data_IF_340874642654
#
_entry.id   IF_340874642654
#
_cell.length_a   1.000
_cell.length_b   1.000
_cell.length_c   1.000
_cell.angle_alpha   90.00
_cell.angle_beta   90.00
_cell.angle_gamma   90.00
#
_symmetry.space_group_name_H-M   'P 1'
#
loop_
_entity.id
_entity.type
_entity.pdbx_description
1 polymer ?
#
# COMPACT_ATOMS: atom_id res chain seq x y z
N UNK A 1 -21.87 -44.28 24.01
CA UNK A 1 -21.47 -45.73 23.20
C UNK A 1 -20.75 -45.74 22.59
N UNK A 2 -19.48 -45.08 22.38
CA UNK A 2 -18.13 -46.76 22.57
C UNK A 2 -18.21 -47.26 21.25
N UNK A 3 -16.88 -47.28 20.98
CA UNK A 3 -15.81 -48.08 20.47
C UNK A 3 -15.25 -47.55 18.75
N UNK A 4 -13.94 -47.26 19.14
CA UNK A 4 -12.87 -47.69 18.92
C UNK A 4 -12.20 -48.84 18.40
N UNK A 5 -11.77 -48.46 17.34
CA UNK A 5 -10.75 -49.39 16.89
C UNK A 5 -9.28 -49.17 16.64
N UNK A 6 -8.21 -49.47 17.46
CA UNK A 6 -6.96 -49.71 17.59
C UNK A 6 -6.20 -50.45 16.81
N UNK A 7 -4.85 -49.85 15.82
CA UNK A 7 -4.10 -51.03 15.08
C UNK A 7 -2.83 -50.80 15.71
N UNK A 8 -2.54 -51.83 16.40
CA UNK A 8 -1.37 -52.19 16.83
C UNK A 8 -0.58 -53.62 16.22
N UNK A 9 0.77 -53.58 16.47
CA UNK A 9 1.70 -54.88 15.77
C UNK A 9 1.74 -54.61 14.42
N UNK A 10 3.04 -55.33 14.11
CA UNK A 10 4.27 -55.78 14.53
C UNK A 10 5.57 -55.70 14.17
N UNK A 11 6.72 -55.24 14.43
CA UNK A 11 8.26 -55.01 13.62
C UNK A 11 8.69 -56.48 13.23
N UNK A 12 9.78 -56.62 12.53
CA UNK A 12 11.01 -57.45 12.56
C UNK A 12 11.35 -56.88 12.10
N UNK A 13 13.00 -57.01 13.62
CA UNK A 13 14.27 -56.84 13.56
C UNK A 13 15.11 -57.30 12.37
N UNK A 14 15.80 -56.53 11.67
CA UNK A 14 17.16 -57.18 10.76
C UNK A 14 18.34 -56.53 10.68
N UNK A 15 19.48 -56.40 11.69
CA UNK A 15 20.41 -55.00 11.25
C UNK A 15 21.44 -56.01 10.08
N UNK A 16 22.30 -55.59 9.47
CA UNK A 16 23.53 -55.69 8.72
C UNK A 16 24.38 -55.03 9.72
N UNK A 17 25.78 -55.93 10.02
CA UNK A 17 26.64 -55.20 10.75
C UNK A 17 27.53 -54.34 9.21
N UNK A 18 28.38 -53.35 9.74
CA UNK A 18 29.50 -52.61 8.68
C UNK A 18 30.93 -53.14 10.08
N UNK A 19 32.01 -52.81 9.46
CA UNK A 19 33.60 -52.86 9.97
C UNK A 19 33.40 -51.52 10.67
N UNK A 20 34.37 -51.45 11.77
CA UNK A 20 35.07 -50.49 12.19
C UNK A 20 36.25 -50.35 11.23
N UNK A 21 36.74 -49.06 10.72
CA UNK A 21 38.05 -49.19 10.34
C UNK A 21 38.04 -47.55 11.20
N UNK A 22 39.44 -47.97 12.17
CA UNK A 22 40.05 -47.11 13.08
C UNK A 22 41.12 -46.45 11.73
N UNK A 23 41.13 -45.14 11.73
CA UNK A 23 42.49 -44.67 10.49
C UNK A 23 42.30 -43.13 11.26
N UNK A 24 43.12 -42.57 11.92
CA UNK A 24 43.20 -41.50 11.84
C UNK A 24 44.58 -40.82 11.30
N UNK A 25 44.12 -39.36 10.95
CA UNK A 25 45.08 -38.32 10.57
C UNK A 25 44.28 -37.07 10.46
N UNK A 26 45.37 -36.09 11.33
CA UNK A 26 45.54 -34.68 10.55
C UNK A 26 43.96 -33.43 10.24
N UNK A 27 44.10 -32.74 12.29
CA UNK A 27 42.95 -31.94 11.83
C UNK A 27 44.23 -31.01 10.90
N UNK A 28 43.54 -30.57 9.97
CA UNK A 28 43.80 -29.37 8.49
C UNK A 28 42.78 -28.11 9.24
N UNK A 29 43.11 -27.37 9.92
CA UNK A 29 42.45 -26.25 10.23
C UNK A 29 42.59 -25.87 8.93
N UNK A 30 41.58 -25.62 8.24
CA UNK A 30 40.98 -25.02 6.96
C UNK A 30 40.42 -24.08 8.15
N UNK A 31 40.98 -22.53 7.98
CA UNK A 31 40.51 -21.04 7.78
C UNK A 31 39.34 -20.79 6.75
N UNK A 32 37.90 -20.56 6.79
CA UNK A 32 37.20 -20.24 5.74
C UNK A 32 37.70 -19.16 5.12
N UNK A 33 37.65 -18.97 4.00
CA UNK A 33 38.47 -18.77 3.11
C UNK A 33 37.03 -17.34 3.02
N UNK A 34 37.89 -16.19 3.27
CA UNK A 34 36.75 -14.94 2.62
C UNK A 34 36.01 -15.06 1.10
N UNK A 35 34.99 -15.93 1.55
CA UNK A 35 33.83 -15.32 -0.07
C UNK A 35 33.10 -14.14 -0.18
N UNK A 36 33.33 -13.26 0.82
CA UNK A 36 32.57 -12.37 0.70
C UNK A 36 33.42 -11.08 0.08
N UNK A 37 34.70 -10.89 -0.35
CA UNK A 37 35.12 -9.83 -0.72
C UNK A 37 34.87 -9.78 -2.18
N UNK A 38 35.19 -10.88 -3.08
CA UNK A 38 33.91 -11.14 -4.30
C UNK A 38 33.49 -10.75 -4.96
N UNK A 39 32.27 -11.09 -4.09
CA UNK A 39 30.86 -10.77 -4.52
C UNK A 39 30.63 -9.03 -4.15
N UNK A 40 31.25 -8.36 -3.24
CA UNK A 40 31.30 -6.69 -3.07
C UNK A 40 32.04 -5.93 -4.14
N UNK A 41 32.84 -6.23 -4.46
CA UNK A 41 33.60 -6.06 -5.45
C UNK A 41 33.09 -6.33 -6.97
N UNK A 42 32.38 -7.60 -7.50
CA UNK A 42 31.55 -7.54 -8.41
C UNK A 42 30.04 -6.55 -8.61
N UNK A 43 29.58 -6.47 -7.04
CA UNK A 43 28.69 -5.42 -6.95
C UNK A 43 29.50 -4.40 -7.24
N UNK A 44 30.59 -3.79 -7.00
CA UNK A 44 30.73 -2.36 -6.88
C UNK A 44 31.27 -1.96 -8.82
N UNK A 45 31.54 -3.54 -9.02
CA UNK A 45 32.04 -2.48 -10.69
C UNK A 45 30.83 -2.98 -11.70
N UNK A 46 29.66 -3.60 -11.09
CA UNK A 46 28.54 -3.50 -12.07
C UNK A 46 27.94 -2.33 -11.59
N UNK A 47 27.75 -1.67 -10.03
CA UNK A 47 27.57 -0.24 -10.22
C UNK A 47 27.87 1.01 -10.92
N UNK A 48 29.20 0.64 -10.72
CA UNK A 48 29.94 1.31 -11.78
C UNK A 48 29.69 1.48 -13.18
N UNK A 49 29.89 0.23 -14.28
CA UNK A 49 29.24 -0.27 -15.03
C UNK A 49 28.09 0.51 -15.70
N UNK A 50 26.87 0.34 -14.85
CA UNK A 50 25.72 1.02 -15.01
C UNK A 50 25.49 2.86 -14.89
N UNK A 51 26.24 3.31 -14.06
CA UNK A 51 26.44 4.81 -13.93
C UNK A 51 27.30 5.21 -15.00
N UNK A 52 27.71 4.53 -15.70
CA UNK A 52 28.41 4.78 -16.91
C UNK A 52 27.69 4.61 -18.43
N UNK A 53 26.17 4.00 -18.03
CA UNK A 53 25.57 3.37 -19.33
C UNK A 53 24.80 4.84 -19.63
N UNK A 54 24.94 5.54 -21.10
CA UNK A 54 24.11 6.87 -21.37
C UNK A 54 22.91 6.48 -21.15
N UNK A 55 22.02 7.80 -20.56
CA UNK A 55 20.58 8.05 -20.51
C UNK A 55 19.96 7.89 -21.86
N UNK A 56 19.14 6.75 -22.22
CA UNK A 56 18.00 6.73 -23.64
C UNK A 56 17.12 8.41 -23.25
N UNK A 57 17.54 9.45 -23.63
CA UNK A 57 16.60 10.44 -23.90
C UNK A 57 16.10 10.86 -24.74
N UNK A 58 14.97 10.69 -25.36
CA UNK A 58 14.70 11.07 -26.84
C UNK A 58 14.17 12.63 -27.14
N UNK A 59 14.30 13.23 -26.27
CA UNK A 59 14.25 14.75 -25.94
C UNK A 59 15.15 15.56 -25.05
N UNK A 60 15.65 16.90 -25.13
CA UNK A 60 16.16 17.54 -24.64
C UNK A 60 15.55 18.09 -23.90
N UNK A 61 14.56 18.51 -23.89
CA UNK A 61 13.89 19.93 -23.29
C UNK A 61 12.42 19.38 -21.88
N UNK A 62 12.45 17.73 -22.15
CA UNK A 62 11.40 17.52 -21.29
C UNK A 62 11.82 16.76 -19.99
N UNK A 63 12.16 17.50 -19.08
CA UNK A 63 12.45 17.40 -17.45
C UNK A 63 11.48 16.68 -16.66
N UNK A 64 11.78 16.54 -15.21
CA UNK A 64 11.16 15.85 -14.41
C UNK A 64 10.00 17.05 -13.60
N UNK A 65 10.05 18.31 -14.26
CA UNK A 65 8.88 19.39 -13.39
C UNK A 65 7.74 19.16 -14.69
N UNK A 66 7.72 18.80 -15.83
CA UNK A 66 6.69 18.22 -16.62
C UNK A 66 5.79 17.48 -16.04
N UNK A 67 6.85 16.71 -15.60
CA UNK A 67 5.27 15.40 -15.05
C UNK A 67 4.25 15.99 -13.82
N UNK A 68 5.15 16.67 -13.36
CA UNK A 68 3.96 17.28 -12.04
C UNK A 68 2.71 18.28 -12.43
N UNK A 69 3.11 19.24 -14.21
CA UNK A 69 2.11 19.52 -14.72
C UNK A 69 1.11 18.41 -15.09
N UNK A 70 1.88 17.17 -15.89
CA UNK A 70 0.49 16.12 -16.29
C UNK A 70 -0.02 15.35 -15.16
N UNK A 71 0.48 15.34 -13.78
CA UNK A 71 -0.03 14.73 -13.15
C UNK A 71 -0.99 15.53 -12.12
N UNK A 72 -0.65 17.01 -12.14
CA UNK A 72 -1.65 18.16 -12.00
C UNK A 72 -3.26 18.01 -12.60
N UNK A 73 -2.96 18.25 -13.74
CA UNK A 73 -4.15 18.41 -14.46
C UNK A 73 -5.26 17.52 -14.22
N UNK A 74 -5.36 16.29 -14.33
CA UNK A 74 -6.25 15.50 -13.75
C UNK A 74 -6.98 15.74 -12.09
N UNK A 75 -6.10 15.78 -11.93
CA UNK A 75 -6.93 16.50 -10.00
C UNK A 75 -7.07 17.62 -9.95
N UNK A 76 -6.84 18.78 -10.33
CA UNK A 76 -7.52 19.83 -10.72
C UNK A 76 -8.91 20.03 -11.41
N UNK A 77 -8.93 19.32 -12.71
CA UNK A 77 -9.63 19.07 -13.38
C UNK A 77 -11.04 18.08 -12.26
N UNK A 78 -10.56 17.45 -11.77
CA UNK A 78 -11.77 16.62 -10.78
C UNK A 78 -12.41 17.58 -9.65
N UNK A 79 -11.41 18.62 -8.79
CA UNK A 79 -11.51 19.48 -8.18
C UNK A 79 -12.45 20.49 -8.73
N UNK A 80 -12.00 21.09 -9.65
CA UNK A 80 -12.59 22.42 -10.38
C UNK A 80 -14.30 22.34 -10.53
N UNK A 81 -14.44 20.85 -11.23
CA UNK A 81 -15.94 20.33 -11.85
C UNK A 81 -16.63 19.91 -10.34
N UNK A 82 -15.98 19.77 -9.50
CA UNK A 82 -17.24 19.42 -7.86
C UNK A 82 -16.34 19.37 -6.74
N UNK A 83 -16.07 20.76 -5.92
CA UNK A 83 -15.30 20.96 -5.32
C UNK A 83 -15.73 20.25 -3.74
N UNK A 84 -15.22 19.74 -3.39
CA UNK A 84 -15.46 18.58 -2.50
C UNK A 84 -16.31 19.47 -1.13
N UNK A 85 -16.41 18.03 -0.50
CA UNK A 85 -17.29 18.78 0.90
C UNK A 85 -18.72 19.82 0.66
N UNK A 86 -18.78 19.94 -0.14
CA UNK A 86 -19.94 20.96 -0.73
C UNK A 86 -21.19 20.49 0.08
N UNK A 87 -21.84 18.91 0.32
CA UNK A 87 -22.82 18.19 0.87
C UNK A 87 -22.39 17.54 2.43
N UNK A 88 -21.58 18.14 2.69
CA UNK A 88 -21.02 17.19 4.09
C UNK A 88 -21.23 18.02 5.15
N UNK A 89 -21.66 17.30 6.45
CA UNK A 89 -22.06 18.14 7.70
C UNK A 89 -19.88 18.59 8.21
N UNK A 90 -20.49 18.80 9.40
CA UNK A 90 -19.31 19.78 9.68
C UNK A 90 -18.33 19.08 10.11
N UNK A 91 -18.60 17.51 10.80
CA UNK A 91 -17.86 16.59 11.57
C UNK A 91 -17.10 15.72 10.14
N UNK A 92 -18.28 15.31 9.09
CA UNK A 92 -17.13 14.46 8.37
C UNK A 92 -16.58 15.41 7.38
N UNK A 93 -16.85 17.07 7.11
CA UNK A 93 -15.81 18.08 7.02
C UNK A 93 -14.06 18.24 7.58
N UNK A 94 -14.59 17.75 9.07
CA UNK A 94 -13.27 18.22 9.88
C UNK A 94 -12.72 16.95 9.78
N UNK A 95 -12.61 15.77 9.75
CA UNK A 95 -12.48 14.54 9.61
C UNK A 95 -11.61 14.20 8.22
N UNK A 96 -12.24 15.05 7.33
CA UNK A 96 -11.86 14.99 5.77
C UNK A 96 -10.67 15.60 6.09
N UNK A 97 -10.62 16.64 6.48
CA UNK A 97 -9.37 17.58 6.77
C UNK A 97 -8.34 16.92 7.57
N UNK A 98 -9.09 16.52 8.54
CA UNK A 98 -7.96 15.60 9.80
C UNK A 98 -7.16 14.51 8.65
N UNK A 99 -8.18 13.58 7.90
CA UNK A 99 -7.47 12.82 6.97
C UNK A 99 -6.47 13.06 6.11
N UNK A 100 -6.42 14.31 5.48
CA UNK A 100 -5.53 15.00 4.72
C UNK A 100 -4.22 15.58 5.62
N UNK A 101 -4.49 15.87 5.74
CA UNK A 101 -3.15 16.38 7.31
C UNK A 101 -2.44 15.61 7.43
N UNK A 102 -2.92 14.07 8.20
CA UNK A 102 -3.01 13.13 8.98
C UNK A 102 -1.86 12.22 7.56
N UNK A 103 -2.19 11.96 6.34
CA UNK A 103 -2.12 11.48 5.24
C UNK A 103 -0.78 12.15 4.66
N UNK A 104 -0.47 13.30 4.39
CA UNK A 104 0.13 14.56 3.68
C UNK A 104 1.43 14.16 4.82
N UNK A 105 1.20 14.12 5.86
CA UNK A 105 2.28 14.03 6.75
C UNK A 105 3.15 13.02 6.95
N UNK A 106 1.88 11.56 7.07
CA UNK A 106 2.63 10.09 7.31
C UNK A 106 2.97 9.86 6.25
N UNK A 107 2.27 10.29 5.49
CA UNK A 107 2.34 9.31 4.08
C UNK A 107 3.82 9.99 3.14
N UNK A 108 4.23 11.24 3.04
CA UNK A 108 5.30 11.89 2.49
C UNK A 108 6.65 11.49 3.27
N UNK A 109 6.49 11.39 4.80
CA UNK A 109 7.54 11.04 5.15
C UNK A 109 7.98 9.98 5.04
N UNK A 110 6.94 8.76 5.21
CA UNK A 110 6.94 7.36 5.07
C UNK A 110 7.96 7.57 3.55
N UNK A 111 7.24 7.80 2.29
CA UNK A 111 7.46 8.14 1.00
C UNK A 111 8.88 8.61 1.23
N UNK A 112 9.55 9.33 1.48
CA UNK A 112 10.89 9.98 1.44
C UNK A 112 11.83 8.86 2.26
N UNK A 113 11.10 8.48 3.25
CA UNK A 113 12.07 7.35 3.65
C UNK A 113 12.48 6.51 2.91
N UNK A 114 11.73 5.80 2.12
CA UNK A 114 11.79 4.46 1.64
C UNK A 114 12.21 4.43 -0.41
N UNK A 115 11.87 5.74 -0.49
CA UNK A 115 12.08 6.15 -2.14
C UNK A 115 13.77 6.91 -1.62
N UNK A 116 13.83 7.66 -0.95
CA UNK A 116 15.76 7.54 -0.73
C UNK A 116 16.18 6.18 -0.64
N UNK A 117 15.76 5.18 0.35
CA UNK A 117 16.36 3.93 0.76
C UNK A 117 16.69 3.53 -1.25
N UNK A 118 15.76 3.20 -1.85
CA UNK A 118 15.45 2.49 -2.94
C UNK A 118 16.57 3.44 -3.99
N UNK A 119 16.37 4.62 -4.01
CA UNK A 119 17.27 5.56 -5.07
C UNK A 119 18.75 5.08 -4.23
N UNK A 120 19.26 5.38 -3.27
CA UNK A 120 20.53 4.80 -2.14
C UNK A 120 21.16 3.83 -3.19
N UNK A 121 20.42 2.36 -2.91
CA UNK A 121 20.64 1.32 -3.21
C UNK A 121 20.82 0.88 -5.13
N UNK A 122 20.05 2.16 -5.62
CA UNK A 122 20.16 1.97 -7.11
C UNK A 122 19.02 0.97 -7.58
N UNK A 123 18.38 0.88 -6.68
CA UNK A 123 16.71 0.30 -7.62
C UNK A 123 16.24 1.27 -8.23
N UNK A 124 16.35 2.65 -8.20
CA UNK A 124 16.08 3.57 -9.46
C UNK A 124 17.09 4.49 -9.51
N UNK A 125 17.16 5.40 -10.15
CA UNK A 125 18.43 6.60 -10.66
C UNK A 125 17.17 7.35 -11.68
N UNK A 126 17.71 8.55 -11.10
CA UNK A 126 17.57 9.94 -11.55
C UNK A 126 18.26 10.21 -12.80
N UNK A 127 18.15 10.79 -14.00
CA UNK A 127 19.01 11.20 -14.65
C UNK A 127 19.32 13.10 -14.00
N UNK A 128 20.13 13.41 -13.90
CA UNK A 128 20.89 14.59 -13.59
C UNK A 128 20.86 15.63 -14.94
N UNK A 129 20.90 15.12 -16.13
CA UNK A 129 20.23 16.05 -16.82
C UNK A 129 19.07 16.56 -16.82
N UNK A 130 17.93 15.95 -16.35
CA UNK A 130 16.41 16.18 -16.03
C UNK A 130 16.24 16.39 -15.11
N UNK A 131 16.69 16.35 -13.95
CA UNK A 131 16.30 16.79 -12.70
C UNK A 131 17.47 17.27 -12.00
N UNK A 132 16.84 18.14 -10.96
CA UNK A 132 17.78 18.99 -9.71
C UNK A 132 18.43 18.23 -8.98
N UNK A 133 19.44 17.48 -8.31
CA UNK A 133 20.11 17.13 -7.73
C UNK A 133 20.53 18.07 -7.08
N UNK A 134 21.07 17.39 -5.76
CA UNK A 134 21.60 18.44 -4.48
C UNK A 134 22.24 16.91 -3.46
N UNK A 135 24.41 17.62 -3.41
CA UNK A 135 24.70 16.53 -2.70
C UNK A 135 24.12 15.49 -1.42
N UNK A 136 23.43 16.37 -0.84
CA UNK A 136 22.88 15.86 0.47
C UNK A 136 21.50 15.46 0.46
N UNK A 137 20.42 15.30 -0.51
CA UNK A 137 20.27 14.41 -0.48
C UNK A 137 19.83 13.28 -1.92
N UNK A 138 19.30 12.44 -1.37
CA UNK A 138 19.36 11.09 -2.20
C UNK A 138 18.43 10.80 -3.68
N UNK A 139 17.89 11.76 -3.26
CA UNK A 139 16.65 12.23 -4.38
C UNK A 139 16.09 13.50 -5.12
N UNK A 140 16.27 13.87 -6.42
CA UNK A 140 15.92 14.62 -6.90
C UNK A 140 14.74 16.05 -6.00
N UNK A 141 15.19 17.31 -6.10
CA UNK A 141 14.05 18.36 -5.42
C UNK A 141 12.24 17.68 -6.03
N UNK A 142 11.92 17.71 -7.21
CA UNK A 142 11.44 17.16 -7.91
C UNK A 142 10.78 15.68 -7.48
N UNK A 143 11.65 14.79 -6.74
CA UNK A 143 11.06 13.32 -6.66
C UNK A 143 10.67 14.11 -5.27
N UNK A 144 10.94 15.20 -4.12
CA UNK A 144 10.21 15.10 -3.00
C UNK A 144 9.02 16.01 -3.03
N UNK A 145 8.80 16.90 -4.36
CA UNK A 145 7.63 17.65 -4.59
C UNK A 145 6.57 16.35 -5.10
N UNK A 146 7.21 15.07 -5.94
CA UNK A 146 6.60 14.75 -6.40
C UNK A 146 5.51 13.37 -5.08
N UNK A 147 6.32 13.07 -3.91
CA UNK A 147 5.65 12.36 -2.96
C UNK A 147 4.49 13.53 -2.45
N UNK A 148 4.83 14.78 -2.31
CA UNK A 148 3.56 15.62 -2.06
C UNK A 148 2.38 15.33 -2.63
N UNK A 149 2.86 15.56 -3.97
CA UNK A 149 1.80 15.76 -5.27
C UNK A 149 0.86 14.06 -5.11
N UNK A 150 1.37 13.39 -5.26
CA UNK A 150 1.35 11.74 -5.25
C UNK A 150 0.34 11.77 -4.23
N UNK A 151 0.84 11.57 -2.58
CA UNK A 151 -0.14 11.59 -1.55
C UNK A 151 -1.44 12.58 -1.50
N UNK A 152 -0.90 14.12 -1.94
CA UNK A 152 -2.39 14.69 -1.86
C UNK A 152 -3.30 14.41 -2.83
N UNK A 153 -3.03 14.42 -4.42
CA UNK A 153 -3.72 13.78 -5.50
C UNK A 153 -4.74 12.66 -5.22
N UNK A 154 -3.79 11.27 -4.50
CA UNK A 154 -4.37 10.55 -4.09
C UNK A 154 -5.38 10.29 -2.95
N UNK A 155 -5.63 11.53 -1.89
CA UNK A 155 -6.21 11.17 -0.92
C UNK A 155 -7.07 12.24 -1.38
N UNK A 156 -7.15 13.06 -2.28
CA UNK A 156 -8.63 13.98 -3.11
C UNK A 156 -9.44 12.88 -3.97
N UNK A 157 -8.50 12.07 -4.40
CA UNK A 157 -9.20 11.24 -5.42
C UNK A 157 -10.33 9.81 -4.49
N UNK A 158 -9.46 9.69 -3.27
CA UNK A 158 -10.20 9.32 -2.49
C UNK A 158 -11.40 10.08 -1.85
N UNK A 159 -11.47 11.26 -1.30
CA UNK A 159 -12.34 11.75 -1.40
C UNK A 159 -13.40 11.97 -1.87
N UNK A 160 -13.13 12.07 -3.23
CA UNK A 160 -14.17 12.61 -4.41
C UNK A 160 -14.97 11.01 -4.59
N UNK A 161 -13.87 10.23 -4.29
CA UNK A 161 -15.16 8.80 -4.47
C UNK A 161 -15.76 8.72 -3.35
N UNK A 162 -15.71 9.04 -2.27
CA UNK A 162 -16.96 8.87 -1.46
C UNK A 162 -17.76 9.91 -1.25
N UNK A 163 -17.50 10.87 -2.06
CA UNK A 163 -18.86 11.98 -2.74
C UNK A 163 -19.47 11.33 -3.96
N UNK A 164 -18.80 10.94 -5.36
CA UNK A 164 -19.72 10.37 -5.92
C UNK A 164 -20.27 8.74 -6.23
N UNK A 165 -19.54 7.91 -5.38
CA UNK A 165 -19.70 6.35 -5.57
C UNK A 165 -20.71 6.17 -4.09
N UNK A 166 -21.94 5.43 -4.55
CA UNK A 166 -22.56 5.08 -3.17
C UNK A 166 -22.00 3.93 -2.32
N UNK A 167 -22.57 4.07 -1.24
CA UNK A 167 -22.82 2.78 -0.23
C UNK A 167 -22.59 1.47 -0.79
N UNK A 168 -22.04 0.44 -0.43
CA UNK A 168 -22.28 -1.01 -0.52
C UNK A 168 -22.65 -1.49 0.98
N UNK A 169 -23.97 -1.31 1.07
CA UNK A 169 -24.27 -1.70 2.59
C UNK A 169 -24.72 -2.89 2.83
N UNK A 170 -24.26 -3.74 1.49
CA UNK A 170 -24.63 -5.32 1.86
C UNK A 170 -22.99 -6.26 2.41
N UNK A 171 -22.38 -5.55 2.65
CA UNK A 171 -21.33 -6.59 2.64
C UNK A 171 -20.81 -5.92 4.15
N UNK A 172 -21.33 -7.03 5.08
CA UNK A 172 -20.77 -7.27 6.15
C UNK A 172 -19.38 -6.89 6.96
N UNK A 173 -19.18 -7.52 8.30
CA UNK A 173 -18.14 -7.68 8.75
C UNK A 173 -16.77 -9.02 8.09
N UNK A 174 -15.65 -8.95 8.04
CA UNK A 174 -14.75 -9.88 7.46
C UNK A 174 -15.20 -10.87 8.42
N UNK A 175 -14.85 -12.61 7.79
CA UNK A 175 -15.06 -13.88 8.62
C UNK A 175 -13.86 -13.74 9.56
N UNK A 176 -13.73 -14.37 10.71
CA UNK A 176 -12.20 -14.80 10.95
C UNK A 176 -11.66 -15.34 10.38
N UNK A 177 -11.63 -16.02 9.46
CA UNK A 177 -10.68 -17.02 8.67
C UNK A 177 -10.13 -16.07 7.34
N UNK A 178 -11.17 -15.39 6.83
CA UNK A 178 -10.69 -14.03 5.73
C UNK A 178 -9.68 -13.15 6.62
N UNK A 179 -10.49 -12.16 8.34
CA UNK A 179 -9.58 -11.78 8.41
C UNK A 179 -7.95 -12.67 9.28
N UNK A 180 -7.70 -13.83 9.60
CA UNK A 180 -6.67 -14.27 9.42
C UNK A 180 -5.95 -14.61 8.65
N UNK A 181 -6.37 -14.94 7.27
CA UNK A 181 -5.77 -15.59 6.16
C UNK A 181 -5.07 -13.96 5.24
N UNK A 182 -5.64 -13.15 5.02
CA UNK A 182 -5.25 -11.62 4.85
C UNK A 182 -3.91 -11.47 5.60
N UNK A 183 -4.39 -11.39 7.46
CA UNK A 183 -2.96 -10.81 8.36
C UNK A 183 -2.00 -11.98 7.89
N UNK A 184 -1.89 -13.23 7.78
CA UNK A 184 -1.25 -13.85 7.74
C UNK A 184 -0.32 -13.99 6.51
N UNK A 185 -0.91 -13.54 5.00
CA UNK A 185 0.05 -13.28 3.99
C UNK A 185 0.07 -11.93 4.21
N UNK A 186 -0.07 -10.82 4.49
CA UNK A 186 1.00 -9.56 4.86
C UNK A 186 1.99 -9.81 5.60
N UNK A 187 1.66 -10.60 6.47
CA UNK A 187 3.19 -10.69 8.20
C UNK A 187 4.35 -11.22 6.64
N UNK A 188 3.64 -13.06 5.49
CA UNK A 188 4.54 -13.46 5.29
C UNK A 188 5.21 -12.15 4.47
N UNK A 189 4.37 -11.35 3.52
CA UNK A 189 5.10 -10.67 2.78
C UNK A 189 6.11 -9.28 3.61
N UNK A 190 5.82 -9.27 4.69
CA UNK A 190 6.88 -8.57 5.51
C UNK A 190 8.21 -9.33 5.71
N UNK A 191 7.70 -10.23 6.12
CA UNK A 191 9.12 -11.39 6.50
C UNK A 191 9.74 -11.60 4.90
N UNK A 192 9.29 -11.49 4.08
CA UNK A 192 9.65 -11.43 2.48
C UNK A 192 10.38 -10.59 2.78
N UNK A 193 10.03 -9.36 2.30
CA UNK A 193 10.34 -8.24 2.22
C UNK A 193 11.72 -7.74 2.62
N UNK A 194 12.17 -8.16 3.92
CA UNK A 194 13.03 -8.42 4.54
C UNK A 194 14.37 -9.21 4.36
N UNK A 195 13.96 -10.28 4.23
CA UNK A 195 14.78 -11.00 3.80
C UNK A 195 15.41 -11.09 2.42
N UNK A 196 14.51 -10.73 1.61
CA UNK A 196 15.04 -10.27 0.16
C UNK A 196 15.49 -8.95 0.70
N UNK A 197 15.76 -7.74 1.61
CA UNK A 197 15.98 -6.90 1.25
C UNK A 197 17.95 -7.28 1.85
N UNK A 198 17.71 -7.68 3.22
CA UNK A 198 18.49 -8.19 4.03
C UNK A 198 19.70 -9.17 3.91
N UNK A 199 18.96 -10.52 3.07
CA UNK A 199 19.53 -11.83 3.20
C UNK A 199 19.80 -12.39 2.23
N UNK A 200 18.57 -11.75 1.16
CA UNK A 200 18.67 -12.53 -0.44
C UNK A 200 20.05 -12.12 -1.21
N UNK A 201 20.63 -13.42 -1.78
CA UNK A 201 21.89 -12.94 -2.94
C UNK A 201 21.12 -12.25 -4.32
N UNK A 202 20.24 -12.49 -4.21
CA UNK A 202 19.31 -12.62 -5.56
C UNK A 202 19.05 -11.22 -6.06
N UNK A 203 19.53 -10.00 -6.79
CA UNK A 203 19.38 -8.87 -6.53
C UNK A 203 17.84 -9.09 -7.56
N UNK A 204 17.43 -9.86 -8.09
CA UNK A 204 16.16 -9.43 -8.76
C UNK A 204 14.51 -9.07 -7.95
N UNK A 205 14.66 -9.73 -6.77
CA UNK A 205 13.89 -9.94 -5.83
C UNK A 205 13.52 -8.54 -4.84
N UNK A 206 14.83 -7.57 -5.33
CA UNK A 206 15.00 -6.44 -4.12
C UNK A 206 13.92 -5.52 -3.86
N UNK A 207 13.29 -4.87 -5.41
CA UNK A 207 12.33 -3.93 -5.69
C UNK A 207 11.08 -4.55 -5.37
N UNK A 208 11.06 -5.38 -5.34
CA UNK A 208 9.24 -6.21 -4.47
C UNK A 208 9.65 -6.12 -3.19
N UNK A 209 10.74 -6.77 -2.80
CA UNK A 209 10.79 -6.59 -2.07
C UNK A 209 11.20 -5.70 -0.68
N UNK A 210 11.38 -4.13 -1.67
CA UNK A 210 11.08 -3.22 -0.75
C UNK A 210 9.77 -2.34 -0.39
N UNK A 211 9.38 -3.06 -1.65
CA UNK A 211 7.21 -2.91 -1.51
C UNK A 211 6.99 -3.31 -0.30
N UNK A 212 7.28 -4.78 -0.46
CA UNK A 212 6.56 -5.61 0.82
C UNK A 212 7.20 -5.09 1.88
N UNK A 213 8.42 -4.68 2.31
CA UNK A 213 8.88 -4.17 3.49
C UNK A 213 8.43 -3.04 4.26
N UNK A 214 7.99 -1.99 3.64
CA UNK A 214 7.30 -1.16 3.60
C UNK A 214 5.91 -1.02 3.91
N UNK A 215 5.31 -1.30 3.22
CA UNK A 215 3.89 -1.31 2.72
C UNK A 215 2.96 -2.38 3.27
N UNK A 216 3.25 -4.00 3.48
CA UNK A 216 2.88 -4.94 3.92
C UNK A 216 2.33 -4.29 5.46
N UNK A 217 3.77 -3.72 6.60
CA UNK A 217 2.86 -3.73 8.03
C UNK A 217 1.86 -2.23 7.75
N UNK A 218 1.75 -1.67 6.64
CA UNK A 218 0.89 -0.26 6.72
C UNK A 218 -0.48 -0.80 6.36
N UNK A 219 -0.41 -1.79 5.44
CA UNK A 219 -2.02 -2.50 5.24
C UNK A 219 -2.18 -3.60 6.03
N UNK A 220 -0.87 -4.24 7.10
CA UNK A 220 -1.47 -5.16 8.25
C UNK A 220 -2.17 -4.12 9.17
N UNK A 221 -1.47 -2.99 9.50
CA UNK A 221 -2.71 -1.87 9.91
C UNK A 221 -3.50 -1.82 9.33
N UNK A 222 -4.04 -1.30 8.07
CA UNK A 222 -5.67 -1.46 7.77
C UNK A 222 -6.55 -2.08 7.85
N UNK A 223 -5.70 -3.45 7.37
CA UNK A 223 -6.28 -4.51 7.94
C UNK A 223 -7.01 -4.55 9.18
N UNK A 224 -6.60 -4.90 10.05
CA UNK A 224 -6.45 -4.82 11.50
C UNK A 224 -7.63 -3.73 11.97
N UNK A 225 -7.21 -2.37 11.68
CA UNK A 225 -7.85 -1.67 12.18
C UNK A 225 -9.53 -1.66 11.50
N UNK A 226 -9.31 -1.53 9.99
CA UNK A 226 -10.39 -0.79 9.28
C UNK A 226 -10.72 -1.75 8.26
N UNK A 227 -10.57 -3.25 8.22
CA UNK A 227 -10.97 -4.39 7.27
C UNK A 227 -12.20 -3.86 6.92
N UNK A 228 -13.58 -3.75 8.21
CA UNK A 228 -14.77 -3.88 7.87
C UNK A 228 -14.88 -2.62 6.82
N UNK A 229 -14.66 -1.37 7.78
CA UNK A 229 -14.42 -0.26 6.68
C UNK A 229 -14.16 -0.09 5.20
N UNK A 230 -13.24 -1.07 5.07
CA UNK A 230 -12.85 -1.27 3.53
C UNK A 230 -13.89 -2.35 2.84
N UNK A 231 -14.21 -3.20 3.31
CA UNK A 231 -15.16 -4.05 2.72
C UNK A 231 -16.48 -3.64 2.34
N UNK A 232 -17.06 -2.75 3.25
CA UNK A 232 -18.19 -1.82 3.23
C UNK A 232 -18.39 -1.10 2.15
N UNK A 233 -17.20 -0.19 1.81
CA UNK A 233 -16.67 0.98 1.12
C UNK A 233 -16.16 0.58 -0.21
N UNK A 234 -16.13 -0.91 -0.48
CA UNK A 234 -14.81 -1.50 -1.33
C UNK A 234 -15.70 -0.46 -2.75
N UNK A 235 -16.46 -0.43 -3.01
CA UNK A 235 -16.59 0.16 -4.52
C UNK A 235 -15.89 1.94 -4.24
N UNK A 236 -16.26 2.52 -3.34
CA UNK A 236 -15.73 3.45 -3.48
C UNK A 236 -13.89 3.78 -3.32
N UNK A 237 -13.26 2.98 -2.13
CA UNK A 237 -11.96 2.44 -2.79
C UNK A 237 -11.48 1.91 -3.39
N UNK A 238 -11.90 1.07 -4.11
CA UNK A 238 -11.76 0.57 -5.68
C UNK A 238 -11.65 1.91 -6.91
N UNK A 239 -12.22 2.41 -6.86
CA UNK A 239 -12.21 4.16 -7.50
C UNK A 239 -11.43 4.88 -7.31
N UNK A 240 -11.21 5.41 -5.74
CA UNK A 240 -10.30 6.14 -5.27
C UNK A 240 -9.39 5.68 -5.45
N UNK A 241 -8.87 4.65 -5.28
CA UNK A 241 -7.36 4.00 -5.65
C UNK A 241 -7.04 3.30 -6.70
N UNK A 242 -8.22 2.88 -7.63
CA UNK A 242 -7.62 2.37 -9.05
C UNK A 242 -7.17 3.67 -9.97
N UNK A 243 -8.12 4.79 -10.02
CA UNK A 243 -8.09 5.29 -11.09
C UNK A 243 -6.55 6.46 -10.60
N UNK A 244 -6.34 7.24 -9.16
CA UNK A 244 -5.23 7.89 -8.96
C UNK A 244 -3.41 6.74 -9.38
N UNK A 245 -3.82 5.79 -9.26
CA UNK A 245 -2.68 4.59 -9.14
C UNK A 245 -2.28 4.13 -10.21
N UNK A 246 -3.52 3.89 -11.36
CA UNK A 246 -3.39 3.79 -12.77
C UNK A 246 -2.96 4.92 -13.67
N UNK A 247 -3.00 6.26 -13.32
CA UNK A 247 -2.71 7.45 -13.44
C UNK A 247 -1.27 7.56 -13.08
N UNK A 248 -0.61 6.90 -11.61
CA UNK A 248 0.76 7.89 -11.52
C UNK A 248 1.78 6.25 -12.58
N UNK A 249 0.81 5.26 -12.54
CA UNK A 249 1.63 4.05 -13.39
C UNK A 249 2.28 5.06 -14.58
N UNK A 250 1.16 5.21 -15.64
CA UNK A 250 1.12 5.52 -16.62
C UNK A 250 2.42 7.22 -16.93
N UNK A 251 1.73 7.82 -15.98
CA UNK A 251 2.90 9.23 -15.83
C UNK A 251 4.79 8.68 -15.37
N UNK A 252 4.65 7.10 -14.97
CA UNK A 252 5.71 7.10 -14.60
C UNK A 252 6.29 5.97 -15.95
N UNK A 253 5.56 5.17 -16.73
CA UNK A 253 5.85 4.66 -17.73
C UNK A 253 6.72 6.01 -18.97
N UNK A 254 5.52 7.26 -18.77
CA UNK A 254 5.97 8.64 -19.80
C UNK A 254 7.58 9.08 -18.95
N UNK A 255 8.00 9.15 -17.60
CA UNK A 255 9.05 9.61 -17.15
C UNK A 255 10.25 8.66 -17.67
N UNK A 256 10.05 7.20 -17.52
CA UNK A 256 10.95 6.36 -18.16
C UNK A 256 11.02 6.22 -19.72
N UNK A 257 10.22 6.46 -20.32
CA UNK A 257 10.17 6.94 -22.00
C UNK A 257 11.00 7.73 -22.34
N UNK A 258 11.03 9.12 -21.35
CA UNK A 258 11.47 10.45 -21.46
C UNK A 258 12.93 10.68 -20.98
N UNK A 259 13.41 9.11 -20.82
CA UNK A 259 14.75 8.98 -19.61
C UNK A 259 15.52 9.98 -18.66
N UNK A 260 13.93 9.97 -17.91
CA UNK A 260 14.01 11.17 -16.66
C UNK A 260 14.70 10.21 -15.26
N UNK A 261 14.00 9.24 -15.74
CA UNK A 261 14.77 8.11 -14.46
C UNK A 261 14.42 6.50 -15.13
N UNK A 262 15.08 5.65 -14.71
CA UNK A 262 14.83 4.63 -15.30
C UNK A 262 15.14 3.20 -13.92
N UNK A 263 14.82 2.57 -13.97
CA UNK A 263 14.84 0.89 -12.90
C UNK A 263 15.68 0.25 -13.67
N UNK A 264 17.12 -0.21 -13.13
CA UNK A 264 17.74 -1.14 -13.68
C UNK A 264 17.32 -1.85 -13.17
N UNK A 265 17.23 -3.30 -14.55
CA UNK A 265 16.97 -4.63 -14.94
C UNK A 265 17.43 -6.05 -13.87
N UNK A 266 18.40 -5.63 -13.18
CA UNK A 266 18.61 -6.07 -12.30
C UNK A 266 17.91 -6.45 -11.30
N UNK A 267 17.55 -5.38 -10.67
CA UNK A 267 16.42 -5.19 -9.91
C UNK A 267 14.98 -5.42 -9.64
N UNK A 268 14.62 -5.42 -11.06
CA UNK A 268 13.51 -6.18 -11.19
C UNK A 268 13.07 -7.62 -11.11
N UNK A 269 12.29 -8.38 -11.22
CA UNK A 269 11.17 -9.41 -11.62
C UNK A 269 11.65 -9.68 -12.73
N UNK A 270 11.85 -9.15 -13.78
CA UNK A 270 11.55 -9.24 -15.39
C UNK A 270 10.13 -9.60 -15.72
N UNK A 271 9.20 -9.37 -15.11
CA UNK A 271 7.73 -9.35 -15.31
C UNK A 271 7.87 -8.26 -15.75
N UNK A 272 7.34 -7.99 -17.56
CA UNK A 272 7.26 -6.45 -17.79
C UNK A 272 6.51 -6.72 -19.21
N UNK A 273 5.67 -5.67 -19.23
CA UNK A 273 5.79 -4.86 -21.02
C UNK A 273 5.57 -4.14 -21.47
N UNK A 274 6.76 -3.82 -22.35
CA UNK A 274 7.15 -2.39 -22.89
C UNK A 274 8.15 -1.63 -21.10
N UNK A 275 7.37 -0.41 -21.02
CA UNK A 275 7.78 0.34 -19.53
C UNK A 275 7.00 -0.06 -18.62
N UNK A 276 5.88 -0.73 -18.82
CA UNK A 276 4.98 -1.36 -18.15
C UNK A 276 5.71 -2.51 -17.25
N UNK A 277 6.23 -2.22 -16.19
CA UNK A 277 7.29 -3.41 -15.26
C UNK A 277 6.27 -3.46 -14.18
N UNK A 278 6.27 -4.80 -13.61
CA UNK A 278 5.09 -5.16 -12.47
C UNK A 278 5.38 -4.85 -10.89
N UNK A 279 7.11 -4.29 -11.15
CA UNK A 279 7.48 -4.14 -9.92
C UNK A 279 7.18 -2.74 -9.48
N UNK A 280 6.71 -2.02 -10.62
CA UNK A 280 6.55 -0.55 -10.53
C UNK A 280 5.29 -0.14 -10.48
N UNK A 281 4.41 -1.35 -10.91
CA UNK A 281 2.91 -1.40 -10.73
C UNK A 281 2.84 -1.75 -9.52
N UNK A 282 3.57 -2.19 -8.98
CA UNK A 282 2.99 -2.22 -7.11
C UNK A 282 3.41 -1.17 -6.56
N UNK A 283 4.78 -0.83 -6.82
CA UNK A 283 5.17 0.52 -6.19
C UNK A 283 4.20 1.62 -6.07
N UNK A 284 3.26 2.00 -7.21
CA UNK A 284 2.11 2.96 -7.01
C UNK A 284 1.40 2.08 -6.80
N UNK A 285 0.71 0.90 -7.21
CA UNK A 285 -0.74 0.67 -6.47
C UNK A 285 -0.37 0.49 -5.08
N UNK A 286 0.76 -0.21 -4.95
CA UNK A 286 0.63 -0.42 -3.59
C UNK A 286 0.58 1.28 -2.53
N UNK A 287 1.43 1.56 -2.55
CA UNK A 287 1.43 3.20 -2.02
C UNK A 287 -0.21 3.72 -2.48
N UNK A 288 -0.54 4.23 -3.23
CA UNK A 288 -1.42 4.82 -3.67
C UNK A 288 -2.89 3.86 -2.43
N UNK A 289 -2.79 2.73 -2.65
CA UNK A 289 -3.41 1.49 -1.57
C UNK A 289 -3.24 2.45 -0.05
N UNK A 290 -2.18 2.76 -0.09
CA UNK A 290 -1.75 2.96 1.76
C UNK A 290 -2.35 4.13 2.40
N UNK A 291 -2.49 4.94 1.03
CA UNK A 291 -3.06 6.45 1.26
C UNK A 291 -4.71 6.06 1.19
N UNK A 292 -5.38 5.46 0.58
CA UNK A 292 -6.71 5.67 0.08
C UNK A 292 -7.60 4.45 1.09
N UNK A 293 -6.74 3.42 1.62
CA UNK A 293 -7.20 2.38 2.86
C UNK A 293 -7.33 3.16 4.09
N UNK A 294 -5.84 3.91 4.52
CA UNK A 294 -5.79 5.22 5.53
C UNK A 294 -7.27 5.81 5.18
N UNK A 295 -7.28 7.04 4.19
CA UNK A 295 -8.21 7.88 4.51
C UNK A 295 -10.18 6.93 4.56
N UNK A 296 -9.96 5.59 3.72
CA UNK A 296 -10.89 5.29 3.96
C UNK A 296 -11.44 4.57 5.43
N UNK A 297 -10.91 4.51 5.92
CA UNK A 297 -10.93 4.19 7.60
C UNK A 297 -11.57 5.63 7.79
N UNK A 298 -10.97 6.28 7.96
CA UNK A 298 -11.32 7.79 8.57
C UNK A 298 -12.92 8.26 8.20
N UNK A 299 -12.98 8.20 6.92
CA UNK A 299 -14.19 8.55 6.32
C UNK A 299 -15.05 7.77 6.66
N UNK A 300 -14.86 6.86 5.90
CA UNK A 300 -16.18 5.73 6.63
C UNK A 300 -17.07 5.52 7.86
N UNK A 301 -15.67 5.13 8.89
CA UNK A 301 -16.04 5.39 10.08
C UNK A 301 -16.90 6.44 10.55
N UNK A 302 -16.27 7.68 10.02
CA UNK A 302 -17.38 8.50 10.33
C UNK A 302 -18.82 9.04 9.99
N UNK A 303 -19.07 8.38 8.87
CA UNK A 303 -20.14 7.99 7.98
C UNK A 303 -21.17 7.41 9.13
N UNK A 304 -20.39 6.07 9.17
CA UNK A 304 -20.99 5.44 9.57
C UNK A 304 -21.55 5.32 10.96
N UNK A 305 -20.88 6.31 11.87
CA UNK A 305 -20.79 6.54 13.21
C UNK A 305 -21.81 7.96 13.24
N UNK A 306 -21.69 8.21 12.45
CA UNK A 306 -22.92 9.43 12.48
C UNK A 306 -24.05 9.18 12.01
N UNK A 307 -24.75 8.11 11.23
CA UNK A 307 -26.05 7.42 10.69
C UNK A 307 -26.33 6.59 11.79
N UNK A 308 -25.45 5.94 12.46
CA UNK A 308 -25.73 5.32 13.48
C UNK A 308 -26.55 5.92 14.72
N UNK A 309 -25.90 7.41 15.30
CA UNK A 309 -25.90 8.15 15.98
C UNK A 309 -27.33 8.29 15.64
N UNK A 310 -27.60 8.71 14.50
CA UNK A 310 -28.74 9.29 13.90
C UNK A 310 -29.76 8.70 14.04
N UNK A 311 -29.75 7.50 13.76
CA UNK A 311 -30.60 5.88 13.85
C UNK A 311 -31.37 5.95 15.21
N UNK A 312 -30.51 6.07 16.08
CA UNK A 312 -30.41 5.94 17.46
C UNK A 312 -31.41 7.22 18.50
N UNK A 313 -31.49 8.27 17.62
CA UNK A 313 -31.69 9.64 18.72
C UNK A 313 -30.83 10.16 19.54
N UNK A 314 -28.97 9.86 19.23
CA UNK A 314 -28.15 10.05 20.11
C UNK A 314 -27.62 11.65 19.89
N UNK A 315 -27.33 12.18 20.25
CA UNK A 315 -26.14 13.50 19.98
C UNK A 315 -25.59 14.02 19.09
N UNK A 316 -25.05 14.18 18.05
CA UNK A 316 -24.40 13.86 17.07
C UNK A 316 -22.84 14.08 18.40
N UNK A 317 -21.85 12.99 17.13
CA UNK A 317 -20.69 12.66 17.33
C UNK A 317 -19.20 13.81 17.42
N UNK A 318 -18.16 13.73 18.14
CA UNK A 318 -17.65 14.50 18.17
C UNK A 318 -16.10 13.88 17.49
N UNK A 319 -15.02 14.48 17.02
CA UNK A 319 -13.86 13.58 16.76
C UNK A 319 -13.39 12.75 17.65
N UNK A 320 -13.60 12.61 18.59
CA UNK A 320 -13.10 11.64 19.61
C UNK A 320 -13.71 10.46 19.83
N UNK A 321 -15.11 10.75 19.41
CA UNK A 321 -16.25 9.79 19.38
C UNK A 321 -15.63 9.16 18.03
N UNK A 322 -15.15 9.41 16.90
CA UNK A 322 -14.91 8.73 15.70
C UNK A 322 -13.44 7.84 16.10
N UNK A 323 -12.34 8.52 16.59
CA UNK A 323 -11.56 7.91 16.56
C UNK A 323 -11.55 6.80 17.87
N UNK A 324 -12.21 6.62 18.72
CA UNK A 324 -12.86 5.90 19.68
C UNK A 324 -13.56 4.51 18.93
N UNK A 325 -14.77 5.18 17.89
CA UNK A 325 -14.94 3.79 17.02
C UNK A 325 -13.94 3.47 16.33
N UNK A 326 -13.56 3.95 15.69
CA UNK A 326 -12.41 3.38 14.69
C UNK A 326 -11.68 2.44 15.63
N UNK A 327 -10.93 2.51 16.97
CA UNK A 327 -10.18 1.79 17.76
C UNK A 327 -11.12 0.52 18.17
N UNK A 328 -12.26 0.75 18.77
CA UNK A 328 -12.89 0.08 18.79
C UNK A 328 -13.60 -1.19 18.13
N UNK A 329 -13.07 -1.30 16.89
CA UNK A 329 -13.30 -2.40 16.06
C UNK A 329 -12.11 -3.28 15.81
N UNK A 330 -10.66 -2.83 16.68
CA UNK A 330 -9.37 -3.41 16.46
C UNK A 330 -9.57 -4.50 17.78
N UNK A 331 -10.50 -4.45 18.80
CA UNK A 331 -10.24 -5.22 19.86
C UNK A 331 -11.32 -6.40 19.49
N UNK A 332 -12.03 -6.55 18.60
CA UNK A 332 -12.95 -7.82 18.33
C UNK A 332 -14.20 -7.75 18.95
N UNK A 333 -14.07 -6.33 19.73
CA UNK A 333 -15.88 -6.10 19.63
C UNK A 333 -16.36 -6.18 18.09
N UNK A 334 -16.62 -7.55 17.90
CA UNK A 334 -17.23 -7.49 16.53
C UNK A 334 -18.37 -6.27 17.18
N UNK A 335 -17.90 -5.47 15.90
CA UNK A 335 -19.50 -4.73 16.10
C UNK A 335 -21.11 -5.43 14.90
N UNK A 336 -21.36 -6.35 15.14
CA UNK A 336 -22.03 -7.47 15.47
C UNK A 336 -23.00 -7.05 16.92
N UNK A 337 -23.73 -6.04 16.24
CA UNK A 337 -25.49 -6.22 17.06
C UNK A 337 -26.21 -6.55 16.04
N UNK A 338 -26.72 -7.77 16.61
CA UNK A 338 -28.25 -8.32 16.62
C UNK A 338 -29.20 -7.07 16.25
N UNK A 339 -29.68 -7.47 15.49
CA UNK A 339 -30.78 -5.99 15.03
C UNK A 339 -30.15 -5.06 13.97
N UNK A 340 -29.56 -5.02 13.50
CA UNK A 340 -28.79 -4.29 12.83
C UNK A 340 -29.37 -4.09 11.52
N UNK A 341 -30.00 -4.96 11.28
CA UNK A 341 -30.57 -5.13 9.53
C UNK A 341 -31.45 -4.11 9.22
N UNK A 342 -31.91 -3.32 10.55
CA UNK A 342 -32.70 -2.36 10.39
C UNK A 342 -32.52 -0.50 10.09
N UNK A 343 -31.13 -0.80 10.79
CA UNK A 343 -29.70 0.43 11.09
C UNK A 343 -29.25 1.06 9.84
N UNK A 344 -29.16 -0.82 8.92
CA UNK A 344 -28.37 -0.64 7.86
C UNK A 344 -29.31 -0.54 6.54
N UNK A 345 -30.70 -1.17 6.99
CA UNK A 345 -31.57 -0.97 5.73
C UNK A 345 -32.05 0.13 5.52
N UNK A 346 -31.27 0.04 4.24
CA UNK A 346 -31.10 1.16 2.94
C UNK A 346 -32.53 0.96 2.46
N UNK A 347 -33.16 1.80 2.69
CA UNK A 347 -34.29 1.90 1.21
C UNK A 347 -33.55 2.41 0.17
N UNK A 348 -32.93 2.05 -0.85
CA UNK A 348 -32.40 1.81 -2.17
C UNK A 348 -33.24 2.66 -3.19
N UNK A 349 -34.75 2.86 -2.50
CA UNK A 349 -35.29 3.99 -3.98
C UNK A 349 -35.29 5.43 -2.81
N UNK A 350 -34.67 5.55 -1.78
CA UNK A 350 -34.29 7.07 -1.06
C UNK A 350 -33.11 7.71 -1.57
N UNK A 351 -33.17 8.48 -3.01
CA UNK A 351 -32.10 9.14 -2.84
C UNK A 351 -31.67 10.25 -1.70
N UNK A 352 -30.39 9.60 -1.26
CA UNK A 352 -29.49 10.62 -0.49
C UNK A 352 -29.42 12.19 -1.11
N UNK A 353 -30.11 13.47 -0.44
CA UNK A 353 -29.67 14.54 -0.98
C UNK A 353 -30.69 15.37 -1.22
N UNK A 354 -31.73 15.13 -0.97
CA UNK A 354 -32.75 16.34 -0.82
C UNK A 354 -33.52 16.13 0.39
N UNK A 355 -33.65 17.91 0.65
CA UNK A 355 -34.28 17.76 2.53
C UNK A 355 -35.36 17.38 2.15
N UNK A 356 -36.17 16.78 3.36
CA UNK A 356 -37.65 16.83 2.86
C UNK A 356 -38.49 18.02 2.77
N UNK A 357 -39.11 17.46 1.69
CA UNK A 357 -40.03 18.77 1.30
C UNK A 357 -41.39 18.66 1.98
N UNK A 358 -41.16 20.21 2.33
CA UNK A 358 -42.16 20.58 3.68
C UNK A 358 -43.24 20.61 2.84
N UNK A 359 -44.19 19.75 4.02
CA UNK A 359 -45.66 19.12 3.78
C UNK A 359 -46.64 20.34 3.46
N UNK A 360 -46.84 20.52 2.13
CA UNK A 360 -48.27 20.88 1.62
C UNK A 360 -49.39 21.30 2.68
N UNK A 361 -49.43 22.42 3.16
CA UNK A 361 -50.28 22.66 3.72
C UNK A 361 -51.44 22.42 2.96
N UNK A 362 -52.55 21.54 3.41
CA UNK A 362 -53.80 21.84 2.67
C UNK A 362 -54.44 22.50 3.17
#
# INVERSE_FOLDING_TARGET
MVASSAFAMRAPLMRPQLPLQLGGAAATSSLPSPLYPVAQHARLANRLTHMMAPWDAPTDWFVYGHLHLILALPTLTLLSLSPPLQRANPLQKQMSYAFIVFIVCIGVAQSFIWDSYGASMGFWEFNPDKCTTRDDIAIPIEEVLWLFHHVLKTALYQLKAFELVGVQADRGVPSPELRASVSALLVAACAFGVWALALSPDDTVKCIGLVCAFFAPVWLIIWQIGSQFVLRHANRITIGWFLPGVTTVLIDCLGQQQGVWRFPAQYLSGISEGYLKLDIVLVYMVSTFAVTGTGAIIIAATEELINRRDALGLPPPGPLDVAQYILGSMIGRDLQVADEGSAFEYDSTLAVGLPPALPQES
#
